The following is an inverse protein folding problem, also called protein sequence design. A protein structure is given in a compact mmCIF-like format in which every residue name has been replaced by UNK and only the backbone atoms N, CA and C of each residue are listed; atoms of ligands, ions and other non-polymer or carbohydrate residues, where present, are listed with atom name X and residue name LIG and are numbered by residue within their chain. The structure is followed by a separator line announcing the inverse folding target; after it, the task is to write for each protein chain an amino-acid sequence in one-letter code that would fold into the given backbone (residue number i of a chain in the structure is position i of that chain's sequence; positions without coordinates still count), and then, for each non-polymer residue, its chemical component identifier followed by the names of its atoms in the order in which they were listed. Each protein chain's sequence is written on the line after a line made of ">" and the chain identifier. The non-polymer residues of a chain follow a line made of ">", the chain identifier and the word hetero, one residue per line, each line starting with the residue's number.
data_IF_021388898357
#
_entry.id   IF_021388898357
#
_cell.length_a   1.000
_cell.length_b   1.000
_cell.length_c   1.000
_cell.angle_alpha   90.00
_cell.angle_beta   90.00
_cell.angle_gamma   90.00
#
_symmetry.space_group_name_H-M   'P 1'
#
loop_
_entity.id
_entity.type
_entity.pdbx_description
1 polymer ?
#
# COMPACT_ATOMS: atom_id res chain seq x y z
N UNK A 1 -35.47 18.33 -22.02
CA UNK A 1 -34.16 17.57 -20.81
C UNK A 1 -33.64 16.21 -21.37
N UNK A 2 -32.86 16.71 -21.84
CA UNK A 2 -32.03 15.15 -21.82
C UNK A 2 -31.18 14.43 -20.88
N UNK A 3 -32.09 13.26 -20.30
CA UNK A 3 -31.72 12.71 -19.08
C UNK A 3 -30.36 11.93 -19.87
N UNK A 4 -29.37 12.03 -19.40
CA UNK A 4 -28.41 11.30 -19.24
C UNK A 4 -28.18 10.53 -18.48
N UNK A 5 -29.03 9.20 -18.92
CA UNK A 5 -29.02 7.55 -18.11
C UNK A 5 -27.32 7.39 -18.40
N UNK A 6 -26.49 7.36 -17.02
CA UNK A 6 -25.27 6.60 -17.07
C UNK A 6 -25.12 5.30 -17.44
N UNK A 7 -24.71 4.46 -18.20
CA UNK A 7 -24.84 3.33 -18.92
C UNK A 7 -24.83 2.82 -17.26
N UNK A 8 -25.37 1.59 -17.04
CA UNK A 8 -25.73 0.84 -15.89
C UNK A 8 -24.25 -0.42 -15.91
N UNK A 9 -23.40 0.28 -16.62
CA UNK A 9 -22.26 -1.15 -16.94
C UNK A 9 -21.02 0.30 -16.46
N UNK A 10 -21.51 1.40 -16.13
CA UNK A 10 -20.19 2.28 -15.66
C UNK A 10 -20.41 2.82 -14.58
N UNK A 11 -19.44 3.13 -14.11
CA UNK A 11 -18.75 4.30 -12.42
C UNK A 11 -18.61 5.24 -13.09
N UNK A 12 -18.82 6.69 -12.63
CA UNK A 12 -18.61 7.92 -13.14
C UNK A 12 -18.12 8.55 -11.27
N UNK A 13 -16.93 9.38 -11.56
CA UNK A 13 -16.28 10.35 -10.32
C UNK A 13 -16.95 11.71 -10.83
N UNK A 14 -17.42 12.59 -10.57
CA UNK A 14 -17.58 13.94 -10.93
C UNK A 14 -16.83 14.80 -9.14
N UNK A 15 -15.95 15.68 -9.60
CA UNK A 15 -14.78 15.68 -8.26
C UNK A 15 -14.30 17.62 -8.68
N UNK A 16 -14.74 18.28 -7.52
CA UNK A 16 -14.15 19.75 -7.05
C UNK A 16 -13.33 19.55 -5.40
N UNK A 17 -12.08 20.16 -5.96
CA UNK A 17 -10.73 20.17 -4.74
C UNK A 17 -10.95 21.75 -4.64
N UNK A 18 -10.64 22.59 -3.66
CA UNK A 18 -10.42 24.01 -3.09
C UNK A 18 -8.71 23.51 -3.14
N UNK A 19 -7.93 24.64 -3.43
CA UNK A 19 -6.42 25.05 -3.69
C UNK A 19 -5.93 24.03 -4.13
N UNK A 20 -6.36 23.44 -5.24
CA UNK A 20 -6.18 22.75 -6.39
C UNK A 20 -6.13 23.16 -7.28
N UNK A 21 -5.25 23.84 -8.19
CA UNK A 21 -5.74 24.58 -9.69
C UNK A 21 -5.61 23.34 -10.73
N UNK A 22 -4.19 22.83 -10.93
CA UNK A 22 -3.69 21.65 -11.83
C UNK A 22 -2.91 20.70 -10.98
N UNK A 23 -3.10 19.23 -11.58
CA UNK A 23 -2.59 18.64 -11.08
C UNK A 23 -2.85 16.88 -11.47
N UNK A 24 -2.45 16.05 -11.01
CA UNK A 24 -2.47 14.35 -11.76
C UNK A 24 -3.09 13.60 -10.06
N UNK A 25 -4.09 12.89 -10.16
CA UNK A 25 -4.30 11.53 -9.28
C UNK A 25 -4.34 10.56 -9.87
N UNK A 26 -3.33 9.37 -8.91
CA UNK A 26 -3.34 8.28 -9.27
C UNK A 26 -4.74 7.79 -8.75
N UNK A 27 -5.68 6.34 -9.64
CA UNK A 27 -6.31 6.06 -9.30
C UNK A 27 -5.92 4.47 -9.84
N UNK A 28 -6.33 3.32 -8.52
CA UNK A 28 -6.60 2.02 -8.93
C UNK A 28 -7.58 1.03 -7.92
N UNK A 29 -7.46 0.06 -7.96
CA UNK A 29 -8.79 -1.06 -7.85
C UNK A 29 -8.08 -2.17 -6.90
N UNK A 30 -7.93 -2.09 -5.82
CA UNK A 30 -7.06 -3.40 -5.27
C UNK A 30 -7.77 -4.78 -4.99
N UNK A 31 -8.92 -4.67 -5.75
CA UNK A 31 -10.03 -6.09 -5.93
C UNK A 31 -9.82 -6.17 -7.38
N UNK A 32 -9.28 -5.65 -8.23
CA UNK A 32 -9.23 -5.57 -9.71
C UNK A 32 -8.01 -6.79 -9.96
N UNK A 33 -8.05 -7.57 -11.49
CA UNK A 33 -7.47 -8.62 -11.00
C UNK A 33 -6.04 -7.95 -12.34
N UNK A 34 -5.81 -6.69 -12.77
CA UNK A 34 -4.79 -6.14 -13.41
C UNK A 34 -4.34 -5.67 -12.56
N UNK A 35 -4.25 -4.89 -11.08
CA UNK A 35 -3.61 -3.92 -10.34
C UNK A 35 -3.31 -2.66 -11.11
N UNK A 36 -3.90 -2.23 -12.70
CA UNK A 36 -3.52 -1.36 -13.23
C UNK A 36 -4.10 0.14 -12.53
N UNK A 37 -2.98 1.10 -12.49
CA UNK A 37 -2.55 2.47 -12.07
C UNK A 37 -3.22 3.21 -13.18
N UNK A 38 -4.23 4.36 -12.97
CA UNK A 38 -4.79 5.07 -13.98
C UNK A 38 -4.59 6.47 -13.36
N UNK A 39 -4.46 7.25 -14.26
CA UNK A 39 -4.27 8.72 -13.91
C UNK A 39 -5.64 9.31 -14.28
N UNK A 40 -5.93 10.36 -13.29
CA UNK A 40 -7.00 11.29 -13.41
C UNK A 40 -6.72 12.77 -13.39
N UNK A 41 -6.68 13.46 -14.59
CA UNK A 41 -6.33 14.75 -14.61
C UNK A 41 -6.87 15.83 -13.86
N UNK A 42 -6.86 16.81 -13.33
CA UNK A 42 -7.07 18.28 -12.55
C UNK A 42 -7.13 19.32 -13.18
N UNK A 43 -8.08 19.91 -13.59
CA UNK A 43 -8.26 21.34 -14.60
C UNK A 43 -9.17 22.29 -13.55
N UNK A 44 -8.66 23.59 -13.24
CA UNK A 44 -9.58 23.94 -12.60
C UNK A 44 -9.93 23.87 -11.03
N UNK A 45 -9.34 23.08 -10.41
CA UNK A 45 -9.73 22.05 -9.36
C UNK A 45 -11.20 21.16 -9.83
N UNK A 46 -11.25 20.74 -10.85
CA UNK A 46 -12.33 20.39 -11.39
C UNK A 46 -11.54 18.51 -11.74
N UNK A 47 -12.44 17.52 -11.46
CA UNK A 47 -12.30 16.28 -12.38
C UNK A 47 -13.30 15.72 -12.38
N UNK A 48 -13.18 14.98 -13.72
CA UNK A 48 -14.07 13.40 -13.72
C UNK A 48 -13.19 12.48 -14.34
N UNK A 49 -13.89 10.96 -13.64
CA UNK A 49 -13.24 9.73 -14.14
C UNK A 49 -14.55 8.87 -14.25
N UNK A 50 -14.46 8.18 -15.33
CA UNK A 50 -15.39 7.22 -15.35
C UNK A 50 -14.64 5.72 -15.76
N UNK A 51 -15.27 4.54 -15.22
CA UNK A 51 -14.36 3.45 -15.72
C UNK A 51 -15.81 2.10 -15.41
N UNK A 52 -15.61 1.26 -16.46
CA UNK A 52 -16.50 -0.02 -16.44
C UNK A 52 -16.76 -0.20 -15.12
N UNK A 53 -17.50 -0.38 -14.73
CA UNK A 53 -18.45 -1.08 -12.95
C UNK A 53 -19.65 -2.23 -13.16
N UNK A 54 -18.82 -3.01 -13.52
CA UNK A 54 -20.45 -4.84 -13.80
C UNK A 54 -20.71 -5.14 -12.34
N UNK A 55 -19.68 -4.73 -11.55
CA UNK A 55 -20.06 -5.17 -10.08
C UNK A 55 -19.46 -4.13 -8.99
N UNK A 56 -19.94 -4.12 -8.10
CA UNK A 56 -19.67 -3.43 -6.41
C UNK A 56 -17.87 -3.65 -6.22
N UNK A 57 -16.82 -2.14 -6.56
CA UNK A 57 -15.91 -2.52 -6.06
C UNK A 57 -14.82 -1.14 -5.04
N UNK A 58 -13.86 -1.62 -4.79
CA UNK A 58 -13.72 -0.15 -4.02
C UNK A 58 -12.18 0.62 -5.49
N UNK A 59 -12.36 2.33 -5.69
CA UNK A 59 -11.09 2.40 -5.92
C UNK A 59 -10.40 3.38 -4.46
N UNK A 60 -8.91 3.27 -5.28
CA UNK A 60 -8.01 4.02 -4.19
C UNK A 60 -7.81 4.91 -5.09
N UNK A 61 -8.23 6.48 -4.69
CA UNK A 61 -7.56 7.95 -5.35
C UNK A 61 -6.24 8.15 -4.53
N UNK A 62 -5.21 8.39 -5.24
CA UNK A 62 -4.22 8.53 -4.18
C UNK A 62 -3.84 10.14 -4.89
N UNK A 63 -3.62 10.97 -3.81
CA UNK A 63 -3.54 12.65 -4.03
C UNK A 63 -1.89 12.82 -4.41
N UNK A 64 -1.42 14.22 -4.97
CA UNK A 64 -0.07 14.27 -5.12
C UNK A 64 0.74 14.83 -3.66
N UNK A 65 -0.26 14.41 -2.14
CA UNK A 65 0.71 13.84 -1.49
C UNK A 65 0.52 12.71 -0.62
N UNK A 66 0.19 11.88 -1.24
CA UNK A 66 0.70 10.09 -1.89
C UNK A 66 -0.34 9.67 -0.42
N UNK A 67 -1.57 11.06 0.45
CA UNK A 67 -2.62 10.36 0.50
C UNK A 67 -3.83 9.12 -0.18
N UNK A 68 -3.78 8.07 0.30
CA UNK A 68 -4.78 7.54 -0.44
C UNK A 68 -6.95 7.85 0.03
N UNK A 69 -7.73 7.55 -0.62
CA UNK A 69 -8.53 7.76 0.07
C UNK A 69 -9.85 6.48 -0.87
N UNK A 70 -10.95 5.92 -0.43
CA UNK A 70 -11.40 4.84 -1.10
C UNK A 70 -12.27 5.54 -1.50
N UNK A 71 -13.09 5.18 -2.50
CA UNK A 71 -14.56 5.28 -3.23
C UNK A 71 -15.01 4.17 -3.13
N UNK A 72 -16.21 4.01 -2.68
CA UNK A 72 -17.02 2.76 -3.52
C UNK A 72 -17.91 2.66 -4.39
N UNK A 73 -17.39 2.19 -5.97
CA UNK A 73 -17.88 2.39 -6.92
C UNK A 73 -19.20 1.11 -7.07
N UNK A 74 -20.26 1.92 -7.01
CA UNK A 74 -21.09 0.79 -7.66
C UNK A 74 -21.71 1.00 -9.32
N UNK A 75 -21.83 -0.32 -9.72
CA UNK A 75 -22.44 -0.21 -11.69
C UNK A 75 -23.63 0.82 -11.48
N UNK A 76 -23.65 1.88 -12.91
CA UNK A 76 -24.50 2.83 -12.90
C UNK A 76 -24.61 3.99 -11.94
N UNK A 77 -23.58 4.58 -11.18
CA UNK A 77 -24.11 4.98 -10.63
C UNK A 77 -22.73 6.14 -10.52
N UNK A 78 -23.16 7.23 -9.90
CA UNK A 78 -22.13 8.73 -9.86
C UNK A 78 -21.83 8.89 -8.34
N UNK A 79 -20.50 9.61 -8.09
CA UNK A 79 -20.20 10.05 -7.00
C UNK A 79 -20.04 11.32 -7.19
N UNK A 80 -19.95 12.60 -6.57
CA UNK A 80 -19.38 13.59 -6.25
C UNK A 80 -18.13 13.79 -5.06
N UNK A 81 -17.34 14.49 -5.27
CA UNK A 81 -16.15 14.19 -4.12
C UNK A 81 -16.11 16.23 -4.45
N UNK A 82 -16.28 16.48 -3.12
CA UNK A 82 -16.06 17.75 -2.64
C UNK A 82 -15.12 17.70 -1.55
N UNK A 83 -13.68 18.46 -1.24
CA UNK A 83 -13.29 19.12 -0.18
C UNK A 83 -11.93 19.89 -0.84
N UNK A 84 -10.85 20.10 0.31
CA UNK A 84 -9.73 21.02 -0.24
C UNK A 84 -8.53 19.95 -0.30
N UNK A 85 -7.66 20.22 -0.98
CA UNK A 85 -6.32 19.54 -1.47
C UNK A 85 -5.55 20.00 0.12
N UNK A 86 -5.48 20.95 0.74
CA UNK A 86 -5.16 21.07 2.26
C UNK A 86 -5.55 20.40 3.02
N UNK A 87 -6.59 19.95 3.25
CA UNK A 87 -6.93 19.05 4.04
C UNK A 87 -8.18 18.05 3.69
N UNK A 88 -7.55 16.93 2.81
CA UNK A 88 -8.13 15.74 2.52
C UNK A 88 -8.72 14.82 3.81
N UNK A 89 -8.69 15.15 4.90
CA UNK A 89 -9.61 14.31 5.73
C UNK A 89 -10.52 14.80 5.68
N UNK A 90 -11.07 16.08 5.40
CA UNK A 90 -12.50 16.50 5.50
C UNK A 90 -13.06 16.27 3.89
N UNK A 91 -12.27 15.69 2.81
CA UNK A 91 -13.18 14.88 1.78
C UNK A 91 -14.38 14.59 1.90
N UNK A 92 -15.63 15.24 1.48
CA UNK A 92 -16.27 14.27 1.19
C UNK A 92 -17.32 13.32 0.00
N UNK A 93 -17.58 12.38 -0.06
CA UNK A 93 -17.93 11.49 -1.46
C UNK A 93 -19.53 11.26 -0.88
N UNK A 94 -20.21 11.25 -2.25
CA UNK A 94 -21.61 11.91 -2.34
C UNK A 94 -21.91 10.58 -3.45
N UNK A 95 -23.06 9.95 -3.02
CA UNK A 95 -23.84 9.50 -3.99
C UNK A 95 -24.26 8.20 -3.80
N UNK A 96 -23.20 7.19 -2.66
CA UNK A 96 -24.19 5.83 -2.23
C UNK A 96 -23.83 5.51 -1.04
N UNK A 97 -24.07 4.52 -0.70
CA UNK A 97 -24.42 4.54 0.75
C UNK A 97 -23.41 4.11 1.61
N UNK A 98 -22.25 3.01 1.06
CA UNK A 98 -20.97 2.51 1.01
C UNK A 98 -19.98 4.35 1.79
N UNK A 99 -20.07 5.38 0.29
CA UNK A 99 -19.41 6.53 0.64
C UNK A 99 -19.34 7.02 1.78
N UNK A 100 -21.19 7.39 2.27
CA UNK A 100 -21.60 8.09 3.25
C UNK A 100 -21.23 7.69 4.69
N UNK A 101 -21.60 6.44 4.73
CA UNK A 101 -20.59 5.49 6.07
C UNK A 101 -19.42 5.66 5.88
N UNK A 102 -18.39 5.75 4.96
CA UNK A 102 -17.18 6.14 4.90
C UNK A 102 -16.52 7.60 5.32
N UNK A 103 -17.86 8.69 4.90
CA UNK A 103 -17.74 9.77 5.40
C UNK A 103 -17.94 9.64 6.98
N UNK A 104 -18.68 9.35 7.34
CA UNK A 104 -19.19 9.54 8.69
C UNK A 104 -18.00 8.68 9.73
N UNK A 105 -16.99 7.99 9.25
CA UNK A 105 -16.40 6.95 10.04
C UNK A 105 -15.26 7.95 10.09
N UNK A 106 -14.56 8.76 8.22
CA UNK A 106 -13.48 9.93 8.80
C UNK A 106 -14.26 10.98 10.04
N UNK A 107 -14.92 11.17 9.97
CA UNK A 107 -15.44 12.27 11.13
C UNK A 107 -15.48 11.44 12.23
N UNK A 108 -15.53 10.67 12.50
CA UNK A 108 -15.45 9.94 13.83
C UNK A 108 -13.83 9.57 14.21
N UNK A 109 -13.11 9.44 13.10
CA UNK A 109 -11.83 9.29 13.44
C UNK A 109 -10.83 10.66 13.46
N UNK A 110 -11.35 11.77 13.14
CA UNK A 110 -10.32 13.02 12.57
C UNK A 110 -9.56 13.47 13.25
N UNK A 111 -10.19 13.50 14.79
CA UNK A 111 -8.94 13.67 16.33
C UNK A 111 -8.64 12.19 16.89
N UNK A 112 -9.03 11.39 16.13
CA UNK A 112 -8.77 10.21 17.17
C UNK A 112 -7.01 9.67 17.09
N UNK A 113 -7.02 9.53 18.37
CA UNK A 113 -4.97 8.79 17.95
C UNK A 113 -5.28 7.58 17.39
N UNK A 114 -4.05 7.04 17.00
CA UNK A 114 -3.79 5.73 16.19
C UNK A 114 -4.67 4.79 16.85
N UNK A 115 -4.49 4.20 18.12
CA UNK A 115 -5.31 3.07 18.77
C UNK A 115 -6.74 3.25 18.64
N UNK A 116 -7.35 4.51 18.96
CA UNK A 116 -8.74 4.65 19.41
C UNK A 116 -9.46 4.88 17.84
N UNK A 117 -8.47 4.85 16.81
CA UNK A 117 -8.77 5.06 15.38
C UNK A 117 -8.79 3.65 14.93
N UNK A 118 -8.27 2.60 15.34
CA UNK A 118 -8.04 0.83 15.51
C UNK A 118 -9.73 0.56 15.61
N UNK A 119 -9.37 1.14 17.07
CA UNK A 119 -10.48 0.70 18.16
C UNK A 119 -11.96 0.89 17.19
N UNK A 120 -12.42 2.04 16.85
CA UNK A 120 -13.46 2.40 15.75
C UNK A 120 -13.82 1.72 14.46
N UNK A 121 -12.37 1.43 14.08
CA UNK A 121 -12.59 0.53 12.40
C UNK A 121 -12.87 -0.52 13.14
N UNK A 122 -12.33 -1.15 14.12
CA UNK A 122 -13.22 -2.88 14.94
C UNK A 122 -14.48 -2.42 14.54
N UNK A 123 -14.81 -1.77 15.36
CA UNK A 123 -16.40 -1.69 15.71
C UNK A 123 -17.26 -1.37 14.63
N UNK A 124 -16.81 -0.50 14.00
CA UNK A 124 -17.78 -0.01 12.38
C UNK A 124 -17.69 -1.38 11.84
N UNK A 125 -16.47 -2.72 11.38
CA UNK A 125 -16.42 -3.60 10.95
C UNK A 125 -17.68 -4.97 11.62
N UNK A 126 -17.86 -4.73 12.80
CA UNK A 126 -18.61 -5.60 13.80
C UNK A 126 -20.44 -5.03 13.36
N UNK A 127 -20.35 -3.59 13.10
CA UNK A 127 -22.13 -3.56 13.13
C UNK A 127 -21.85 -3.25 11.47
N UNK A 128 -21.37 -2.65 10.67
CA UNK A 128 -21.36 -2.82 9.40
C UNK A 128 -20.93 -3.97 8.41
N UNK A 129 -21.11 -5.44 8.89
CA UNK A 129 -20.40 -6.30 7.99
C UNK A 129 -20.39 -7.12 6.97
N UNK A 130 -21.65 -6.18 6.21
CA UNK A 130 -21.84 -6.02 4.73
C UNK A 130 -21.47 -4.85 4.05
N UNK A 131 -20.86 -3.80 4.82
CA UNK A 131 -20.65 -3.19 4.03
C UNK A 131 -19.15 -3.14 3.23
N UNK A 132 -18.83 -2.59 2.29
CA UNK A 132 -17.22 -2.65 1.33
C UNK A 132 -16.63 -1.50 2.12
N UNK A 133 -16.65 -0.73 3.22
CA UNK A 133 -16.09 -0.09 3.78
C UNK A 133 -15.02 -0.56 4.82
N UNK A 134 -15.58 -2.06 5.44
CA UNK A 134 -14.82 -2.51 5.83
C UNK A 134 -13.63 -3.16 5.31
N UNK A 135 -14.10 -3.74 4.26
CA UNK A 135 -12.67 -4.57 3.27
C UNK A 135 -11.37 -3.24 3.78
N UNK A 136 -11.54 -2.15 3.37
CA UNK A 136 -10.38 -0.78 3.58
C UNK A 136 -10.31 -0.84 4.78
N UNK A 137 -11.14 -0.72 5.55
CA UNK A 137 -10.59 -0.62 7.04
C UNK A 137 -9.94 -1.99 7.67
N UNK A 138 -10.34 -2.90 7.33
CA UNK A 138 -9.14 -4.09 7.75
C UNK A 138 -7.71 -3.78 7.10
N UNK A 139 -8.30 -3.94 6.00
CA UNK A 139 -6.39 -3.53 5.11
C UNK A 139 -6.02 -2.53 5.82
N UNK A 140 -6.37 -1.24 5.97
CA UNK A 140 -5.26 -0.14 6.48
C UNK A 140 -5.06 -0.16 8.07
N UNK A 141 -6.10 -0.43 9.08
CA UNK A 141 -5.78 -0.53 10.46
C UNK A 141 -4.96 -1.93 10.73
N UNK A 142 -5.48 -3.16 10.14
CA UNK A 142 -4.66 -4.47 10.72
C UNK A 142 -3.95 -4.93 10.30
N UNK A 143 -4.13 -4.83 8.70
CA UNK A 143 -2.94 -5.56 7.93
C UNK A 143 -1.99 -4.44 7.53
N UNK A 144 -1.91 -3.39 6.84
CA UNK A 144 -0.97 -1.97 6.39
C UNK A 144 -0.70 -1.38 7.49
N UNK A 145 -0.77 -1.46 8.94
CA UNK A 145 -0.17 -1.01 10.19
C UNK A 145 0.78 -1.01 10.38
N UNK A 146 1.67 -0.04 10.97
CA UNK A 146 3.33 -0.06 11.50
C UNK A 146 2.91 -1.35 12.63
N UNK A 147 1.87 -1.47 13.13
CA UNK A 147 2.38 -2.85 14.12
C UNK A 147 0.97 -3.66 13.76
N UNK A 148 0.88 -4.57 12.60
CA UNK A 148 0.08 -5.14 11.98
C UNK A 148 -1.18 -6.52 13.01
N UNK A 149 -2.30 -6.40 13.29
CA UNK A 149 -2.73 -7.66 13.98
C UNK A 149 -3.57 -8.51 12.87
N UNK A 150 -2.19 -9.50 11.97
CA UNK A 150 -3.16 -10.42 10.90
C UNK A 150 -4.41 -11.81 11.38
N UNK A 151 -4.27 -11.72 13.24
CA UNK A 151 -5.58 -12.64 14.11
C UNK A 151 -6.36 -11.94 13.82
N UNK A 152 -7.02 -10.33 14.30
CA UNK A 152 -7.58 -9.61 14.23
C UNK A 152 -8.52 -9.73 12.91
N UNK A 153 -7.33 -8.81 11.78
CA UNK A 153 -7.88 -9.12 10.35
C UNK A 153 -8.43 -10.02 10.31
N UNK A 154 -7.99 -11.42 10.23
CA UNK A 154 -8.64 -12.96 9.57
C UNK A 154 -10.13 -13.13 10.17
N UNK A 155 -10.13 -12.86 11.70
CA UNK A 155 -11.19 -12.95 12.11
C UNK A 155 -12.49 -11.71 12.34
N UNK A 156 -12.02 -10.46 11.78
CA UNK A 156 -12.60 -9.53 10.59
C UNK A 156 -13.19 -9.93 9.40
N UNK A 157 -12.28 -10.08 8.82
CA UNK A 157 -12.34 -11.14 7.59
C UNK A 157 -13.03 -11.98 7.07
N UNK A 158 -13.19 -13.02 8.19
CA UNK A 158 -14.23 -14.31 8.54
C UNK A 158 -15.80 -13.80 8.60
N UNK A 159 -16.20 -12.90 9.11
CA UNK A 159 -16.91 -12.42 9.53
C UNK A 159 -17.73 -11.52 8.24
N UNK A 160 -17.04 -11.16 7.81
CA UNK A 160 -17.54 -10.21 6.95
C UNK A 160 -17.62 -11.21 5.74
N UNK A 161 -17.23 -12.05 5.27
CA UNK A 161 -17.29 -13.31 4.20
C UNK A 161 -18.13 -14.09 4.46
N UNK A 162 -19.46 -13.98 5.40
CA UNK A 162 -20.24 -14.55 6.13
C UNK A 162 -21.33 -13.49 5.50
N UNK A 163 -21.25 -12.38 5.18
CA UNK A 163 -22.54 -11.35 4.65
C UNK A 163 -21.77 -10.49 3.39
N UNK A 164 -20.74 -10.88 2.68
CA UNK A 164 -20.28 -10.70 1.41
C UNK A 164 -19.86 -11.60 0.47
N UNK A 165 -20.69 -12.64 0.52
CA UNK A 165 -20.29 -13.77 -0.40
C UNK A 165 -19.81 -13.40 -1.81
N UNK A 166 -20.52 -12.94 -2.31
CA UNK A 166 -20.07 -12.52 -3.43
C UNK A 166 -18.56 -11.61 -3.90
N UNK A 167 -18.22 -10.74 -2.66
CA UNK A 167 -16.82 -9.52 -2.75
C UNK A 167 -15.66 -10.96 -2.83
N UNK A 168 -15.17 -11.08 -3.99
CA UNK A 168 -13.88 -11.81 -4.11
C UNK A 168 -12.31 -11.17 -3.67
N UNK A 169 -12.44 -10.07 -3.11
CA UNK A 169 -11.47 -9.46 -2.44
C UNK A 169 -11.01 -9.26 -1.07
N UNK A 170 -11.52 -9.71 -0.87
CA UNK A 170 -12.50 -10.18 0.81
C UNK A 170 -11.15 -11.74 1.49
N UNK A 171 -11.68 -12.78 0.29
CA UNK A 171 -10.84 -13.92 -0.12
C UNK A 171 -9.86 -13.82 -0.86
N UNK A 172 -8.88 -13.10 -1.43
CA UNK A 172 -7.95 -12.47 -1.41
C UNK A 172 -7.10 -12.15 -0.55
N UNK A 173 -7.52 -11.14 0.12
CA UNK A 173 -7.28 -10.46 1.80
C UNK A 173 -7.10 -11.65 2.32
N UNK A 174 -7.68 -12.40 2.67
CA UNK A 174 -7.49 -13.58 3.50
C UNK A 174 -6.04 -14.37 3.17
N UNK A 175 -6.12 -14.83 1.57
CA UNK A 175 -5.48 -15.82 1.29
C UNK A 175 -3.94 -14.77 1.30
N UNK A 176 -3.60 -13.53 1.19
CA UNK A 176 -2.74 -12.54 1.92
C UNK A 176 -1.86 -12.92 2.99
N UNK A 177 -3.12 -12.70 3.87
CA UNK A 177 -2.82 -12.63 5.85
C UNK A 177 -2.05 -14.39 5.75
N UNK A 178 -3.17 -15.55 5.27
CA UNK A 178 -2.57 -16.81 5.16
C UNK A 178 -0.82 -17.10 4.48
N UNK A 179 -1.22 -16.55 3.54
CA UNK A 179 0.33 -16.71 2.72
C UNK A 179 1.49 -15.94 3.04
N UNK A 180 1.54 -15.04 4.14
CA UNK A 180 2.06 -14.32 5.05
C UNK A 180 3.15 -14.95 5.58
N UNK A 181 2.33 -16.64 6.28
CA UNK A 181 2.98 -17.48 6.51
C UNK A 181 4.30 -18.08 6.03
N UNK A 182 4.35 -18.02 4.67
CA UNK A 182 5.43 -18.29 3.85
C UNK A 182 6.61 -17.21 3.62
N UNK A 183 6.41 -16.14 4.68
CA UNK A 183 7.46 -15.44 4.52
C UNK A 183 7.81 -15.13 6.55
N UNK A 184 7.56 -15.85 6.98
CA UNK A 184 7.71 -15.82 8.36
C UNK A 184 9.11 -15.85 8.50
N UNK A 185 9.67 -15.28 10.04
CA UNK A 185 10.82 -15.43 10.58
C UNK A 185 11.47 -17.26 10.49
N UNK A 186 12.52 -17.69 10.19
CA UNK A 186 12.47 -19.12 9.84
C UNK A 186 12.15 -19.93 8.65
N UNK A 187 11.22 -19.08 7.64
CA UNK A 187 11.37 -19.73 6.82
C UNK A 187 11.95 -19.35 5.40
N UNK A 188 12.15 -20.08 4.32
CA UNK A 188 12.56 -19.89 3.10
C UNK A 188 12.48 -18.09 2.35
N UNK A 189 13.22 -17.76 1.99
CA UNK A 189 13.05 -16.45 0.75
C UNK A 189 11.99 -17.51 -0.11
N UNK A 190 10.92 -16.55 -0.19
CA UNK A 190 10.08 -16.55 -0.87
C UNK A 190 9.65 -16.53 -3.16
N UNK A 191 9.83 -17.88 -3.31
CA UNK A 191 10.34 -17.46 -4.84
C UNK A 191 9.91 -16.10 -5.37
N UNK A 192 10.98 -15.26 -5.96
CA UNK A 192 10.35 -14.19 -7.02
C UNK A 192 11.71 -14.20 -7.93
N UNK A 193 11.02 -13.44 -9.28
CA UNK A 193 12.09 -13.21 -10.45
C UNK A 193 11.91 -11.23 -10.91
N UNK A 194 12.73 -10.41 -10.21
CA UNK A 194 12.68 -9.09 -10.52
C UNK A 194 13.89 -8.72 -11.09
N UNK A 195 13.49 -7.54 -12.91
CA UNK A 195 14.67 -6.64 -12.84
C UNK A 195 14.49 -5.15 -12.27
N UNK A 196 15.79 -5.40 -11.81
CA UNK A 196 16.77 -3.65 -11.16
C UNK A 196 16.24 -2.28 -12.43
N UNK A 197 16.25 -1.48 -11.73
CA UNK A 197 16.05 -0.26 -12.38
C UNK A 197 17.27 0.12 -13.48
N UNK A 198 18.36 -0.88 -13.46
CA UNK A 198 19.61 -0.73 -14.36
C UNK A 198 19.67 -2.18 -15.04
N UNK A 199 18.41 -2.90 -14.96
CA UNK A 199 18.05 -4.16 -15.81
C UNK A 199 18.89 -5.44 -15.56
N UNK A 200 19.51 -5.20 -14.29
CA UNK A 200 20.20 -6.62 -13.61
C UNK A 200 18.71 -7.19 -12.99
N UNK A 201 19.20 -8.86 -13.19
CA UNK A 201 17.86 -9.83 -12.48
C UNK A 201 18.34 -10.06 -11.01
N UNK A 202 17.47 -9.66 -9.49
CA UNK A 202 17.33 -10.39 -8.61
C UNK A 202 16.35 -11.23 -8.66
N UNK A 203 17.08 -12.44 -7.57
CA UNK A 203 15.84 -13.45 -7.65
C UNK A 203 16.35 -14.26 -6.20
N UNK A 204 15.04 -15.25 -5.63
CA UNK A 204 15.14 -15.52 -4.18
C UNK A 204 16.64 -16.22 -4.28
N UNK A 205 16.98 -16.96 -5.07
CA UNK A 205 18.26 -17.90 -5.49
C UNK A 205 19.35 -16.86 -5.17
N UNK A 206 19.48 -15.21 -5.55
CA UNK A 206 20.49 -15.04 -5.79
C UNK A 206 20.43 -14.34 -4.16
N UNK A 207 19.50 -13.71 -3.73
CA UNK A 207 19.13 -14.06 -2.26
C UNK A 207 20.15 -14.94 -1.33
N UNK A 208 19.91 -15.44 -1.73
CA UNK A 208 20.13 -17.34 -1.03
C UNK A 208 21.55 -17.49 -1.12
N UNK A 209 22.34 -16.95 -2.14
CA UNK A 209 23.55 -17.37 -2.29
C UNK A 209 24.47 -16.11 -1.56
N UNK A 210 23.80 -15.31 -1.04
CA UNK A 210 25.25 -14.03 0.24
C UNK A 210 24.39 -14.45 1.02
N UNK A 211 25.75 -14.57 2.29
CA UNK A 211 25.45 -15.42 3.93
C UNK A 211 24.52 -13.95 4.43
N UNK A 212 24.46 -13.04 3.81
CA UNK A 212 23.54 -11.81 4.64
C UNK A 212 22.77 -11.06 3.34
N UNK A 213 21.54 -10.46 3.11
CA UNK A 213 20.58 -10.05 2.64
C UNK A 213 20.24 -9.16 3.73
N UNK A 214 19.88 -7.83 3.09
CA UNK A 214 18.35 -7.25 3.74
C UNK A 214 18.08 -6.35 2.16
N UNK A 215 16.46 -6.88 2.31
CA UNK A 215 15.34 -6.35 1.74
C UNK A 215 14.60 -5.07 2.20
N UNK A 216 14.84 -3.84 1.58
CA UNK A 216 13.96 -2.46 2.01
C UNK A 216 12.89 -2.17 1.21
N UNK A 217 11.27 -2.42 1.63
CA UNK A 217 10.15 -1.54 1.38
C UNK A 217 10.72 -0.02 1.32
N UNK A 218 10.82 1.02 0.27
CA UNK A 218 10.77 2.14 0.33
C UNK A 218 10.05 2.88 -0.53
N UNK A 219 10.05 3.96 -0.86
CA UNK A 219 9.46 5.62 -1.94
C UNK A 219 9.97 6.68 -2.03
N UNK A 220 10.18 6.96 -2.90
CA UNK A 220 10.81 8.44 -3.04
C UNK A 220 10.16 9.81 -2.21
N UNK A 221 8.84 9.47 -1.70
CA UNK A 221 7.94 10.15 -1.14
C UNK A 221 8.23 9.89 0.31
N UNK A 222 8.83 8.81 0.96
CA UNK A 222 9.36 8.65 2.10
C UNK A 222 10.46 9.05 3.02
N UNK A 223 9.98 10.00 3.24
CA UNK A 223 12.09 10.09 4.14
C UNK A 223 12.54 9.52 4.91
N UNK A 224 11.75 8.93 5.69
CA UNK A 224 12.19 7.73 6.75
C UNK A 224 12.65 6.32 6.02
N UNK A 225 11.98 5.76 4.89
CA UNK A 225 12.41 4.73 3.97
C UNK A 225 13.80 5.36 3.40
N UNK A 226 13.94 6.60 2.87
CA UNK A 226 15.38 6.85 1.92
C UNK A 226 16.48 6.62 3.37
N UNK A 227 16.12 7.33 4.55
CA UNK A 227 17.01 7.82 5.76
C UNK A 227 17.32 6.33 6.23
N UNK A 228 16.50 5.08 6.33
CA UNK A 228 17.09 4.02 6.20
C UNK A 228 17.98 3.01 5.31
N UNK A 229 17.58 3.29 3.91
CA UNK A 229 18.36 3.10 3.10
C UNK A 229 20.13 3.61 3.00
N UNK A 230 20.13 4.98 3.36
CA UNK A 230 20.98 6.08 3.05
C UNK A 230 21.78 5.29 4.09
N UNK A 231 21.07 5.00 5.28
CA UNK A 231 22.38 4.29 6.42
C UNK A 231 23.04 2.95 6.23
N UNK A 232 22.11 2.17 5.32
CA UNK A 232 22.45 0.64 5.06
C UNK A 232 23.17 0.92 4.34
N UNK A 233 23.25 1.89 3.36
CA UNK A 233 24.42 2.10 1.85
C UNK A 233 25.70 2.55 2.88
N UNK A 234 25.88 3.32 3.69
CA UNK A 234 27.02 4.17 4.06
C UNK A 234 27.40 2.83 5.05
N UNK A 235 26.61 1.98 5.81
CA UNK A 235 27.46 1.04 6.44
C UNK A 235 27.97 0.00 5.31
N UNK A 236 27.59 -0.43 4.70
CA UNK A 236 28.11 -0.97 3.67
C UNK A 236 29.11 -0.46 2.92
N UNK A 237 29.21 0.81 2.68
CA UNK A 237 30.18 1.46 1.72
C UNK A 237 31.59 1.96 3.18
N UNK A 238 31.23 1.88 4.44
CA UNK A 238 32.30 1.76 5.03
C UNK A 238 33.18 0.67 5.80
N UNK A 239 32.40 -0.89 5.12
CA UNK A 239 33.05 -1.75 5.64
C UNK A 239 32.63 -2.06 6.95
N UNK A 240 31.14 -1.73 7.60
CA UNK A 240 30.71 -1.79 8.88
C UNK A 240 30.86 -3.58 8.97
N UNK A 241 29.70 -3.54 8.00
CA UNK A 241 29.01 -4.96 8.11
C UNK A 241 29.03 -5.40 6.59
N UNK A 242 29.08 -6.84 5.87
CA UNK A 242 28.90 -7.46 4.97
C UNK A 242 27.62 -8.23 4.91
N UNK A 243 27.12 -7.37 3.49
CA UNK A 243 25.50 -7.92 3.39
C UNK A 243 25.15 -6.96 2.01
N UNK A 244 24.91 -8.04 0.96
CA UNK A 244 23.43 -7.65 -0.24
C UNK A 244 22.53 -6.27 0.31
N UNK A 245 22.42 -5.53 0.07
CA UNK A 245 20.94 -4.64 0.09
C UNK A 245 20.63 -4.54 -0.81
N UNK A 246 18.71 -4.61 -0.73
CA UNK A 246 17.62 -4.55 -2.09
C UNK A 246 17.17 -3.48 -1.45
N UNK A 247 16.59 -2.85 -2.60
CA UNK A 247 15.45 -1.74 -2.32
C UNK A 247 14.40 -2.03 -3.27
N UNK A 248 13.62 -2.51 -2.63
CA UNK A 248 12.03 -2.44 -3.39
C UNK A 248 11.29 -1.39 -3.33
N UNK A 249 11.26 -0.41 -4.39
CA UNK A 249 10.37 0.96 -4.62
C UNK A 249 8.97 1.23 -5.08
N UNK A 250 8.71 1.48 -4.03
CA UNK A 250 7.08 1.69 -4.32
C UNK A 250 6.61 3.06 -5.05
N UNK A 251 7.42 3.63 -5.77
CA UNK A 251 7.00 4.53 -6.78
C UNK A 251 6.27 4.36 -7.69
N UNK A 252 5.02 5.12 -8.35
CA UNK A 252 4.62 5.06 -9.70
C UNK A 252 5.47 5.02 -10.79
N UNK A 253 6.69 6.27 -10.70
CA UNK A 253 7.57 6.75 -11.45
C UNK A 253 9.05 5.76 -11.06
N UNK A 254 9.20 5.28 -12.37
CA UNK A 254 11.05 4.73 -12.18
C UNK A 254 12.02 6.02 -12.33
N UNK A 255 11.60 6.95 -13.32
CA UNK A 255 12.18 8.06 -12.81
C UNK A 255 12.60 8.71 -12.07
N UNK A 256 11.55 9.01 -10.97
CA UNK A 256 11.48 9.43 -9.53
C UNK A 256 12.32 8.34 -8.53
N UNK A 257 12.60 7.31 -8.69
CA UNK A 257 13.01 6.30 -8.32
C UNK A 257 14.35 6.52 -8.69
N UNK A 258 14.64 6.82 -9.92
CA UNK A 258 15.81 6.62 -10.22
C UNK A 258 16.75 7.84 -9.71
N UNK A 259 16.12 9.26 -10.00
CA UNK A 259 16.93 10.34 -9.65
C UNK A 259 16.62 10.36 -7.72
N UNK A 260 15.95 9.88 -6.99
CA UNK A 260 16.09 9.68 -6.11
C UNK A 260 17.22 8.70 -5.46
N UNK A 261 17.01 7.79 -6.02
CA UNK A 261 18.44 7.23 -5.61
C UNK A 261 19.90 7.36 -6.30
N UNK A 262 20.16 8.75 -7.29
CA UNK A 262 21.14 9.16 -7.50
C UNK A 262 21.20 10.41 -6.31
N UNK A 263 20.41 11.12 -6.17
CA UNK A 263 20.46 12.31 -5.31
C UNK A 263 21.24 12.00 -3.82
N UNK A 264 20.64 10.67 -3.62
CA UNK A 264 20.44 9.93 -2.05
C UNK A 264 21.59 9.20 -1.72
N UNK A 265 22.47 8.97 -3.39
CA UNK A 265 23.64 8.08 -3.09
C UNK A 265 23.78 7.04 -2.75
N UNK A 266 22.32 6.47 -2.86
CA UNK A 266 22.15 4.60 -2.08
C UNK A 266 22.94 3.48 -3.30
N UNK A 267 23.51 3.15 -2.48
CA UNK A 267 24.27 2.09 -2.88
C UNK A 267 23.46 0.48 -2.58
N UNK A 268 22.47 0.51 -3.87
CA UNK A 268 21.87 -1.00 -3.81
C UNK A 268 21.04 -1.70 -4.72
N UNK A 269 20.95 -2.75 -4.72
CA UNK A 269 20.40 -3.42 -6.19
C UNK A 269 18.51 -2.52 -6.03
N UNK A 270 18.61 -2.03 -6.81
CA UNK A 270 16.74 -1.33 -7.28
C UNK A 270 15.94 -1.68 -7.76
N UNK A 271 14.96 -2.10 -7.67
CA UNK A 271 13.71 -2.76 -8.25
C UNK A 271 12.38 -1.57 -7.66
N UNK A 272 12.01 -1.12 -9.35
CA UNK A 272 11.06 -0.47 -9.03
C UNK A 272 9.80 -1.18 -10.50
N UNK A 273 8.79 -1.09 -10.38
CA UNK A 273 7.71 -1.40 -11.63
C UNK A 273 6.76 -0.72 -11.63
N UNK A 274 6.66 0.63 -10.99
CA UNK A 274 5.51 1.61 -11.34
C UNK A 274 4.30 1.25 -10.73
N UNK A 275 4.00 0.17 -10.01
CA UNK A 275 2.93 -0.69 -9.93
C UNK A 275 2.18 -0.28 -7.84
N UNK A 276 3.20 0.77 -7.16
CA UNK A 276 2.93 1.21 -5.80
C UNK A 276 3.43 -0.11 -5.20
N UNK A 277 2.21 0.12 -3.83
CA UNK A 277 1.66 -1.18 -2.84
C UNK A 277 1.06 -2.08 -3.61
N UNK A 278 0.86 -2.26 -4.72
CA UNK A 278 0.12 -3.88 -5.33
C UNK A 278 1.02 -4.10 -6.32
N UNK A 279 2.17 -3.81 -6.35
CA UNK A 279 3.73 -4.31 -6.74
C UNK A 279 3.35 -5.87 -6.40
N UNK A 280 3.22 -7.03 -7.19
CA UNK A 280 3.18 -8.34 -6.93
C UNK A 280 4.54 -8.74 -5.81
N UNK A 281 5.68 -7.80 -6.59
CA UNK A 281 7.01 -8.18 -5.65
C UNK A 281 6.45 -7.56 -3.84
N UNK A 282 5.36 -6.46 -3.66
CA UNK A 282 5.65 -6.68 -2.18
C UNK A 282 4.14 -7.45 -1.48
N UNK A 283 3.70 -7.91 -2.89
CA UNK A 283 2.53 -9.03 -2.00
C UNK A 283 3.55 -10.01 -1.57
N UNK A 284 4.45 -10.72 -2.50
CA UNK A 284 5.40 -12.01 -2.73
C UNK A 284 5.74 -12.09 -1.31
N UNK A 285 6.67 -10.26 -1.08
CA UNK A 285 7.64 -10.49 0.04
C UNK A 285 6.89 -10.28 1.58
N UNK A 286 5.23 -9.92 1.07
CA UNK A 286 4.48 -9.56 2.12
C UNK A 286 4.99 -7.98 2.51
N UNK A 287 5.63 -7.53 1.89
CA UNK A 287 5.21 -6.02 2.53
C UNK A 287 3.98 -4.97 2.44
N UNK A 288 3.94 -4.55 3.22
CA UNK A 288 2.38 -4.09 3.72
C UNK A 288 2.14 -2.50 3.54
N UNK A 289 3.51 -1.63 4.12
CA UNK A 289 3.45 -0.42 4.15
C UNK A 289 5.07 0.13 4.04
N UNK A 290 5.74 1.22 4.25
CA UNK A 290 6.74 1.95 3.85
C UNK A 290 7.11 2.93 5.19
N UNK A 291 8.12 2.59 5.97
CA UNK A 291 9.39 1.73 5.40
C UNK A 291 9.34 -0.09 5.95
N UNK A 292 9.66 -0.48 5.33
CA UNK A 292 9.46 -2.23 5.86
C UNK A 292 11.04 -2.78 5.41
N UNK A 293 11.02 -3.91 6.12
CA UNK A 293 12.36 -4.55 5.95
C UNK A 293 12.44 -5.81 6.59
N UNK A 294 12.90 -7.06 5.21
CA UNK A 294 13.42 -7.95 5.60
C UNK A 294 14.70 -8.34 6.22
N UNK A 295 15.17 -9.00 6.68
CA UNK A 295 17.00 -9.86 6.67
C UNK A 295 16.66 -11.10 6.81
N UNK A 296 17.55 -11.41 5.63
CA UNK A 296 17.78 -12.81 5.35
C UNK A 296 19.04 -13.28 5.50
N UNK A 297 19.29 -14.45 5.74
CA UNK A 297 20.56 -15.30 6.31
C UNK A 297 20.39 -16.48 6.03
N UNK A 298 21.49 -16.75 4.95
CA UNK A 298 21.33 -17.91 4.36
C UNK A 298 19.99 -18.60 3.48
N UNK A 299 19.40 -17.72 2.94
CA UNK A 299 18.50 -18.22 2.18
C UNK A 299 16.85 -17.94 2.97
N UNK A 300 17.40 -17.63 4.20
CA UNK A 300 16.50 -17.69 5.26
C UNK A 300 15.82 -16.83 5.51
N UNK A 301 14.74 -16.01 6.17
CA UNK A 301 14.15 -14.35 6.71
C UNK A 301 14.16 -15.06 8.46
N UNK A 302 15.29 -14.02 8.92
CA UNK A 302 15.68 -14.34 9.90
C UNK A 302 14.99 -13.36 10.90
N UNK A 303 14.10 -12.13 10.45
CA UNK A 303 13.91 -10.78 10.86
C UNK A 303 13.30 -9.80 9.97
N UNK A 304 12.21 -9.53 10.73
CA UNK A 304 11.17 -8.43 9.78
C UNK A 304 10.89 -6.91 10.58
N UNK A 305 10.64 -6.06 10.08
CA UNK A 305 10.19 -5.19 10.25
C UNK A 305 11.09 -4.20 11.75
N UNK A 306 12.48 -4.25 10.93
CA UNK A 306 12.91 -3.68 12.34
C UNK A 306 13.04 -2.09 12.04
N UNK A 307 13.47 -1.64 12.97
CA UNK A 307 14.38 -0.11 12.85
C UNK A 307 15.87 -0.57 12.91
N UNK A 308 16.22 0.88 12.91
CA UNK A 308 17.69 1.07 12.15
C UNK A 308 18.79 0.60 13.51
N UNK A 309 18.58 0.86 14.89
CA UNK A 309 19.21 0.00 15.56
C UNK A 309 19.55 -1.66 15.88
N UNK A 310 17.55 -2.14 15.12
CA UNK A 310 17.67 -3.62 15.83
C UNK A 310 18.53 -4.59 14.09
N UNK A 311 18.44 -3.33 13.21
CA UNK A 311 18.95 -3.79 11.68
C UNK A 311 20.57 -3.84 12.30
N UNK A 312 21.41 -2.46 12.54
CA UNK A 312 22.52 -2.82 13.20
C UNK A 312 22.84 -3.93 13.95
N UNK A 313 22.39 -4.16 14.64
CA UNK A 313 22.47 -5.53 15.84
C UNK A 313 22.13 -6.77 14.82
N UNK A 314 21.63 -6.84 14.27
CA UNK A 314 21.48 -7.95 12.82
C UNK A 314 22.85 -8.04 11.85
N UNK A 315 23.03 -6.82 11.51
CA UNK A 315 23.99 -7.14 10.36
C UNK A 315 24.93 -6.95 11.29
N UNK A 316 26.15 -6.38 12.54
CA UNK A 316 27.24 -6.63 12.47
C UNK A 316 27.34 -8.06 13.60
N UNK A 317 28.66 -8.69 13.49
CA UNK A 317 28.37 -9.49 14.07
C UNK A 317 28.43 -9.12 15.49
N UNK A 318 28.24 -10.15 16.28
CA UNK A 318 28.08 -9.68 17.64
C UNK A 318 29.78 -9.87 18.21
N UNK A 319 30.23 -8.54 18.82
CA UNK A 319 31.49 -8.84 19.44
C UNK A 319 31.53 -9.72 20.76
N UNK A 320 31.68 -10.97 20.87
CA UNK A 320 31.34 -11.68 21.88
C UNK A 320 32.31 -11.13 22.90
N UNK A 321 31.90 -10.38 23.96
CA UNK A 321 32.40 -10.13 24.86
C UNK A 321 33.04 -11.18 26.12
#
# INVERSE_FOLDING_TARGET
>A
MVSCSTDDSHFKIDGRLLHLNQGEFYVYTPDGDNGKLDTIKVEAGRFSYEVPCRRPMTLMIIFPNFTEQPVFAEPGKTVEIRGSASNLKEMEVKGTDDNKLMNSFREQVASASPPEARKYARQFILDHPASMVGSYLVRRYFIQSQSPDLAVADSLITLMLKHQTKYGYLRQLQRQIKGRGSSKTGMAVPSFSAKTIDGKTITAASLSATPTAVVCAWASWSYESINVLRQLSLMKKNGEADFTLVGICADASIDDCRRTVTNNMLDCDMVCDGEMLNSRLFRTLAFSYIPDNIVVKNGRVVARNLNMEELKKQLTPGKTQ
#
